data_IF_187684917548
#
_entry.id   IF_187684917548
#
_cell.length_a   1.000
_cell.length_b   1.000
_cell.length_c   1.000
_cell.angle_alpha   90.00
_cell.angle_beta   90.00
_cell.angle_gamma   90.00
#
_symmetry.space_group_name_H-M   'P 1'
#
loop_
_entity.id
_entity.type
_entity.pdbx_description
1 polymer ?
#
# COMPACT_ATOMS: atom_id res chain seq x y z
N UNK A 1 8.29 17.34 -7.20
CA UNK A 1 6.80 18.51 -6.74
C UNK A 1 6.30 18.15 -5.27
N UNK A 2 6.99 18.95 -4.58
CA UNK A 2 6.61 18.78 -3.34
C UNK A 2 4.76 18.75 -2.70
N UNK A 3 4.43 18.09 -1.96
CA UNK A 3 3.11 18.05 -2.01
C UNK A 3 2.61 19.49 -1.08
N UNK A 4 1.29 19.81 -1.65
CA UNK A 4 1.20 21.35 -0.94
C UNK A 4 1.43 20.78 0.86
N UNK A 5 2.00 22.00 1.38
CA UNK A 5 1.63 21.52 3.10
C UNK A 5 0.08 21.84 3.24
N UNK A 6 -0.73 22.24 2.71
CA UNK A 6 -2.13 22.63 2.99
C UNK A 6 -2.50 21.52 2.99
N UNK A 7 -2.84 20.76 1.74
CA UNK A 7 -3.29 19.34 1.45
C UNK A 7 -2.69 18.20 2.40
N UNK A 8 -1.33 18.31 2.65
CA UNK A 8 -0.81 17.45 3.77
C UNK A 8 -1.23 17.55 5.04
N UNK A 9 -1.97 18.38 5.30
CA UNK A 9 -2.04 18.56 7.07
C UNK A 9 -3.28 17.65 7.14
N UNK A 10 -4.35 17.61 5.82
CA UNK A 10 -5.44 16.93 5.89
C UNK A 10 -5.14 15.15 5.75
N UNK A 11 -3.87 14.64 5.99
CA UNK A 11 -3.87 13.35 5.97
C UNK A 11 -3.81 13.19 7.54
N UNK A 12 -4.29 11.84 7.93
CA UNK A 12 -3.70 11.46 9.15
C UNK A 12 -2.84 11.45 9.58
N UNK A 13 -2.33 12.11 10.83
CA UNK A 13 -0.97 11.99 11.92
C UNK A 13 -0.96 10.86 11.60
N UNK A 14 -0.95 9.62 11.94
CA UNK A 14 -0.21 8.31 12.41
C UNK A 14 0.56 7.79 10.86
N UNK A 15 -0.47 8.11 9.58
CA UNK A 15 -0.12 7.87 8.36
C UNK A 15 1.11 8.69 7.78
N UNK A 16 1.34 9.67 8.52
CA UNK A 16 2.57 10.84 7.88
C UNK A 16 3.30 10.55 8.59
N UNK A 17 3.40 9.61 9.74
CA UNK A 17 4.97 9.32 10.60
C UNK A 17 5.24 8.11 9.42
N UNK A 18 4.91 7.64 8.75
CA UNK A 18 5.31 6.64 8.16
C UNK A 18 6.39 6.76 7.27
N UNK A 19 7.75 5.75 7.42
CA UNK A 19 8.55 5.97 6.27
C UNK A 19 8.81 5.47 5.24
N UNK A 20 7.64 6.30 4.48
CA UNK A 20 7.17 5.64 2.96
C UNK A 20 8.53 5.39 1.65
N UNK A 21 9.47 6.45 1.99
CA UNK A 21 10.78 6.44 1.22
C UNK A 21 11.26 5.16 1.67
N UNK A 22 11.47 4.92 3.08
CA UNK A 22 12.39 3.69 3.42
C UNK A 22 12.03 1.80 3.09
N UNK A 23 10.31 2.36 3.28
CA UNK A 23 9.89 0.95 2.93
C UNK A 23 9.69 0.91 1.08
N UNK A 24 9.78 2.26 0.42
CA UNK A 24 9.49 1.92 -0.84
C UNK A 24 11.34 1.15 -1.22
N UNK A 25 11.85 2.02 -0.77
CA UNK A 25 13.91 1.78 -1.09
C UNK A 25 13.72 0.57 -0.61
N UNK A 26 13.45 -0.41 0.82
CA UNK A 26 13.89 -2.08 0.85
C UNK A 26 13.14 -2.69 0.04
N UNK A 27 11.60 -2.34 -0.56
CA UNK A 27 11.15 -3.21 -1.31
C UNK A 27 11.37 -3.39 -2.70
N UNK A 28 11.94 -2.39 -3.29
CA UNK A 28 12.42 -2.18 -4.93
C UNK A 28 13.86 -2.56 -4.68
N UNK A 29 15.06 -2.90 -3.79
CA UNK A 29 16.19 -2.83 -4.17
C UNK A 29 15.91 -4.48 -3.88
N UNK A 30 15.29 -5.25 -2.82
CA UNK A 30 14.75 -6.70 -2.80
C UNK A 30 14.26 -7.19 -4.25
N UNK A 31 13.51 -6.42 -4.74
CA UNK A 31 12.70 -7.12 -5.98
C UNK A 31 13.61 -7.02 -7.29
N UNK A 32 14.54 -6.15 -6.93
CA UNK A 32 15.67 -5.87 -8.42
C UNK A 32 16.44 -6.42 -8.51
N UNK A 33 16.77 -7.95 -7.40
CA UNK A 33 17.58 -9.06 -7.06
C UNK A 33 17.41 -10.06 -8.02
N UNK A 34 15.65 -10.03 -8.44
CA UNK A 34 14.98 -11.04 -9.04
C UNK A 34 14.30 -10.03 -10.43
N UNK A 35 15.37 -8.91 -11.18
CA UNK A 35 15.11 -9.02 -12.39
C UNK A 35 13.96 -8.93 -13.06
N UNK A 36 12.70 -7.90 -11.99
CA UNK A 36 11.32 -8.05 -12.33
C UNK A 36 11.35 -6.80 -13.87
N UNK A 37 10.30 -7.43 -14.85
CA UNK A 37 10.40 -6.09 -15.56
C UNK A 37 8.82 -4.95 -14.85
N UNK A 38 8.56 -5.13 -14.03
CA UNK A 38 7.78 -4.42 -12.80
C UNK A 38 7.65 -4.79 -11.35
N UNK A 39 8.07 -3.87 -10.78
CA UNK A 39 7.50 -3.78 -9.35
C UNK A 39 6.73 -2.45 -8.49
N UNK A 40 5.69 -3.08 -7.83
CA UNK A 40 5.09 -1.54 -7.19
C UNK A 40 5.07 -1.81 -5.48
N UNK A 41 4.88 -0.81 -4.83
CA UNK A 41 4.85 -1.08 -3.33
C UNK A 41 3.62 -0.25 -3.16
N UNK A 42 2.50 -0.76 -2.05
CA UNK A 42 1.54 0.47 -1.45
C UNK A 42 1.12 -0.06 -0.47
N UNK A 43 1.40 1.40 0.67
CA UNK A 43 1.49 1.52 1.66
C UNK A 43 -0.11 1.83 1.84
N UNK A 44 -1.21 1.30 2.84
CA UNK A 44 -2.45 1.86 3.11
C UNK A 44 -3.00 1.54 4.16
N UNK A 45 -3.61 2.85 4.78
CA UNK A 45 -3.75 2.56 5.50
C UNK A 45 -5.33 3.37 5.77
N UNK A 46 -6.21 2.09 6.67
CA UNK A 46 -7.60 2.48 6.96
C UNK A 46 -8.03 3.08 8.28
N UNK A 47 -9.33 3.73 8.91
CA UNK A 47 -9.39 4.30 9.86
C UNK A 47 -11.08 3.67 9.72
N UNK A 48 -11.29 3.04 11.09
CA UNK A 48 -12.65 2.83 10.93
C UNK A 48 -13.52 3.57 12.29
N UNK A 49 -14.48 4.37 12.86
CA UNK A 49 -15.02 4.69 13.88
C UNK A 49 -16.64 3.88 13.58
N UNK A 50 -16.81 2.96 14.68
CA UNK A 50 -18.00 2.35 15.00
C UNK A 50 -18.77 3.14 16.55
N UNK A 51 -20.02 3.38 16.01
CA UNK A 51 -20.47 4.05 17.37
C UNK A 51 -21.79 3.18 17.65
N UNK A 52 -21.97 3.06 18.54
CA UNK A 52 -23.82 1.81 18.93
C UNK A 52 -24.24 2.68 19.86
N UNK A 53 -25.80 3.24 19.38
CA UNK A 53 -26.22 3.73 20.46
C UNK A 53 -27.38 3.07 20.47
N UNK A 54 -28.11 3.25 21.96
CA UNK A 54 -29.08 2.84 22.49
C UNK A 54 -29.82 3.80 22.99
N UNK A 55 -31.96 4.04 22.65
CA UNK A 55 -32.07 4.88 23.42
C UNK A 55 -31.58 6.42 23.77
N UNK A 56 -31.19 6.87 22.71
CA UNK A 56 -30.23 7.98 22.23
C UNK A 56 -29.18 8.43 22.77
N UNK A 57 -28.52 6.72 23.74
CA UNK A 57 -27.05 7.02 24.40
C UNK A 57 -26.60 5.97 24.30
N UNK A 58 -25.34 6.21 23.70
CA UNK A 58 -24.06 5.67 23.08
C UNK A 58 -23.45 4.57 24.15
N UNK A 59 -23.94 2.92 23.65
CA UNK A 59 -23.36 1.87 24.35
C UNK A 59 -21.77 1.75 24.13
N UNK A 60 -21.53 1.58 22.93
CA UNK A 60 -20.53 1.39 22.56
C UNK A 60 -19.46 2.80 21.72
N UNK A 61 -18.48 2.91 21.55
CA UNK A 61 -17.82 3.94 20.69
C UNK A 61 -16.15 3.05 20.47
N UNK A 62 -15.92 2.72 19.73
CA UNK A 62 -14.79 1.90 18.82
C UNK A 62 -14.06 2.58 17.89
N UNK A 63 -12.43 2.92 17.72
CA UNK A 63 -11.61 3.74 16.60
C UNK A 63 -10.87 2.29 16.50
N UNK A 64 -10.62 1.72 14.84
CA UNK A 64 -9.61 1.36 14.43
C UNK A 64 -9.17 1.40 13.26
N UNK A 65 -8.07 0.83 13.11
CA UNK A 65 -7.22 1.46 12.41
C UNK A 65 -6.28 0.07 11.99
N UNK A 66 -6.45 0.14 10.68
CA UNK A 66 -5.56 -1.00 9.66
C UNK A 66 -4.19 -0.35 9.23
N UNK A 67 -3.48 -0.94 8.87
CA UNK A 67 -2.03 -0.06 7.94
C UNK A 67 -1.21 -1.64 7.42
N UNK A 68 -0.84 -1.71 5.97
CA UNK A 68 -0.18 -2.43 5.48
C UNK A 68 0.39 -1.94 4.21
N UNK A 69 1.40 -2.64 3.94
CA UNK A 69 2.48 -2.60 2.59
C UNK A 69 1.86 -4.18 2.02
N UNK A 70 1.50 -3.26 0.45
CA UNK A 70 0.94 -4.94 -0.59
C UNK A 70 2.18 -4.60 -1.60
N UNK A 71 3.07 -5.86 -1.78
CA UNK A 71 3.93 -5.86 -3.10
C UNK A 71 3.61 -6.44 -3.96
N UNK A 72 3.61 -5.80 -5.35
CA UNK A 72 3.30 -6.49 -6.76
C UNK A 72 3.82 -6.75 -7.86
N UNK A 73 4.64 -7.45 -8.16
CA UNK A 73 6.04 -7.78 -9.02
C UNK A 73 5.55 -8.65 -10.46
N UNK A 74 5.98 -8.36 -11.98
CA UNK A 74 5.88 -9.12 -13.13
C UNK A 74 7.73 -9.30 -13.08
N UNK A 75 7.76 -10.75 -12.91
CA UNK A 75 8.97 -11.43 -13.28
C UNK A 75 8.67 -12.74 -14.07
N UNK A 76 9.90 -12.45 -15.23
CA UNK A 76 9.73 -13.53 -15.96
C UNK A 76 8.29 -13.86 -16.91
N UNK A 77 7.81 -12.58 -17.03
CA UNK A 77 6.37 -12.57 -17.30
C UNK A 77 5.09 -12.90 -16.67
N UNK A 78 5.19 -12.81 -15.48
CA UNK A 78 4.58 -13.47 -14.52
C UNK A 78 3.89 -12.72 -13.27
N UNK A 79 3.09 -12.62 -12.95
CA UNK A 79 2.45 -12.12 -11.83
C UNK A 79 2.89 -12.27 -10.35
N UNK A 80 3.33 -11.96 -9.20
CA UNK A 80 3.78 -12.13 -8.03
C UNK A 80 3.01 -10.97 -7.43
N UNK A 81 2.58 -11.85 -6.08
CA UNK A 81 1.93 -10.75 -5.05
C UNK A 81 2.44 -11.15 -3.35
N UNK A 82 2.12 -9.94 -2.17
CA UNK A 82 2.56 -9.91 -1.03
C UNK A 82 1.96 -9.38 -0.51
N UNK A 83 1.73 -9.86 0.39
CA UNK A 83 1.35 -8.07 1.73
C UNK A 83 1.45 -8.99 3.04
N UNK A 84 2.06 -7.75 4.28
CA UNK A 84 2.52 -7.78 5.54
C UNK A 84 1.53 -6.41 6.10
N UNK A 85 1.19 -6.62 7.39
CA UNK A 85 0.75 -5.45 8.44
C UNK A 85 1.86 -4.90 9.46
N UNK A 86 3.06 -5.71 9.13
CA UNK A 86 4.07 -5.54 9.80
C UNK A 86 4.91 -4.94 8.94
N UNK A 87 5.73 -3.18 9.62
CA UNK A 87 6.09 -2.62 8.42
C UNK A 87 7.41 -2.19 8.82
N UNK A 88 7.92 -3.39 9.37
CA UNK A 88 9.20 -3.08 10.13
C UNK A 88 10.05 -3.79 8.82
N UNK A 89 11.76 -2.98 8.53
CA UNK A 89 12.23 -3.00 7.08
C UNK A 89 12.31 -4.99 6.70
N UNK A 90 12.42 -5.77 7.78
CA UNK A 90 12.83 -6.86 7.80
C UNK A 90 11.19 -7.66 7.05
N UNK A 91 10.21 -6.83 7.50
CA UNK A 91 8.58 -8.07 7.30
C UNK A 91 8.79 -7.50 5.83
N UNK A 92 8.60 -5.64 5.78
CA UNK A 92 8.40 -5.63 4.00
C UNK A 92 9.71 -6.01 3.28
N UNK A 93 10.74 -6.49 3.30
CA UNK A 93 11.73 -7.22 2.45
C UNK A 93 11.02 -8.95 2.44
N UNK A 94 10.77 -9.46 3.55
CA UNK A 94 10.13 -10.68 3.58
C UNK A 94 9.05 -10.91 2.59
N UNK A 95 7.88 -9.70 2.50
CA UNK A 95 7.29 -9.49 1.70
C UNK A 95 7.68 -9.72 -0.14
N UNK A 96 8.58 -9.02 -0.25
CA UNK A 96 8.94 -8.23 -1.46
C UNK A 96 9.43 -9.63 -2.23
N UNK A 97 10.25 -10.73 -1.19
CA UNK A 97 10.84 -11.59 -1.57
C UNK A 97 10.04 -12.77 -1.85
N UNK A 98 8.90 -12.67 -1.20
CA UNK A 98 7.99 -13.49 -1.56
C UNK A 98 6.62 -13.39 -2.57
N UNK A 99 6.64 -12.32 -2.90
CA UNK A 99 5.97 -11.90 -4.23
C UNK A 99 6.72 -12.14 -5.34
N UNK A 100 7.96 -11.87 -5.39
CA UNK A 100 9.10 -12.40 -6.43
C UNK A 100 9.20 -14.10 -6.66
N UNK A 101 9.36 -14.57 -5.33
CA UNK A 101 8.97 -16.30 -6.06
C UNK A 101 7.92 -16.87 -5.84
N UNK A 102 6.67 -15.95 -6.19
CA UNK A 102 5.49 -16.48 -6.24
C UNK A 102 5.58 -15.99 -7.86
N UNK A 103 6.68 -15.30 -8.31
CA UNK A 103 5.88 -14.44 -9.97
C UNK A 103 7.19 -16.04 -10.57
N UNK A 104 8.19 -15.96 -10.25
CA UNK A 104 9.14 -17.15 -10.70
C UNK A 104 8.90 -18.42 -11.07
N UNK A 105 7.98 -18.74 -9.88
CA UNK A 105 7.07 -20.40 -9.83
C UNK A 105 5.82 -20.37 -10.72
N UNK A 106 5.12 -19.09 -10.53
CA UNK A 106 4.18 -19.07 -11.43
C UNK A 106 4.68 -18.31 -12.96
N UNK A 107 5.10 -18.34 -13.30
CA UNK A 107 5.94 -18.32 -14.78
C UNK A 107 6.46 -19.26 -15.14
N UNK A 108 6.83 -20.60 -14.73
CA UNK A 108 6.62 -21.53 -15.41
C UNK A 108 5.02 -22.62 -15.68
N UNK A 109 4.02 -21.79 -15.07
CA UNK A 109 2.73 -22.46 -15.98
C UNK A 109 2.25 -21.95 -17.49
N UNK A 110 1.67 -23.09 -17.50
CA UNK A 110 0.79 -22.23 -19.12
C UNK A 110 0.27 -21.01 -19.47
N UNK A 111 0.42 -20.09 -19.68
CA UNK A 111 -0.11 -19.04 -20.06
C UNK A 111 0.20 -18.22 -21.14
N UNK A 112 -0.41 -16.85 -21.02
CA UNK A 112 0.28 -15.63 -21.83
C UNK A 112 1.14 -15.18 -21.33
N UNK A 113 2.11 -14.54 -21.61
CA UNK A 113 3.16 -13.46 -20.81
C UNK A 113 2.23 -12.45 -19.99
N UNK A 114 2.79 -11.67 -19.72
CA UNK A 114 2.43 -10.62 -18.74
C UNK A 114 2.84 -9.21 -19.24
N UNK A 115 2.76 -8.73 -20.38
CA UNK A 115 2.90 -7.31 -20.81
C UNK A 115 2.28 -6.32 -20.54
N UNK A 116 3.29 -4.85 -20.05
CA UNK A 116 2.50 -3.61 -19.48
C UNK A 116 2.24 -2.63 -21.03
N UNK A 117 1.28 -1.99 -20.76
CA UNK A 117 0.73 -0.92 -21.41
C UNK A 117 2.18 0.13 -21.55
N UNK A 118 2.63 1.21 -22.39
CA UNK A 118 3.57 1.85 -22.29
C UNK A 118 2.58 3.34 -21.78
N UNK A 119 3.18 3.71 -20.43
CA UNK A 119 2.15 4.74 -19.68
C UNK A 119 3.58 5.55 -19.44
N UNK A 120 3.40 6.75 -19.26
CA UNK A 120 4.62 7.67 -18.80
C UNK A 120 4.24 7.64 -17.15
N UNK A 121 5.46 7.76 -16.26
CA UNK A 121 5.82 7.89 -15.49
C UNK A 121 4.78 9.06 -14.50
N UNK A 122 3.65 8.83 -13.78
CA UNK A 122 3.24 9.99 -13.01
C UNK A 122 3.48 10.14 -11.73
N UNK A 123 3.84 11.00 -10.75
CA UNK A 123 4.22 11.42 -9.69
C UNK A 123 2.87 12.50 -9.16
N UNK A 124 1.99 12.35 -8.22
CA UNK A 124 1.14 13.00 -7.80
C UNK A 124 0.32 12.92 -6.36
N UNK A 125 -0.38 13.75 -6.21
CA UNK A 125 -1.11 13.69 -4.64
C UNK A 125 -2.31 13.91 -4.95
N UNK A 126 -3.17 13.60 -4.65
CA UNK A 126 -4.79 12.97 -4.50
C UNK A 126 -5.32 13.11 -3.13
N UNK A 127 -6.72 13.87 -2.87
CA UNK A 127 -6.87 14.18 -1.28
C UNK A 127 -8.44 14.38 -2.78
N UNK A 128 -9.45 13.41 -2.32
CA UNK A 128 -11.00 13.60 -2.65
C UNK A 128 -11.84 14.75 -2.11
N UNK A 129 -12.57 15.23 -2.12
CA UNK A 129 -13.40 16.09 -2.24
C UNK A 129 -14.59 15.12 -1.07
N UNK A 130 -14.67 16.01 -0.18
CA UNK A 130 -16.25 15.46 0.79
C UNK A 130 -16.94 16.71 1.67
N UNK A 131 -18.04 16.23 1.39
CA UNK A 131 -19.36 16.88 1.56
C UNK A 131 -19.51 17.12 3.60
N UNK A 132 -19.32 16.05 4.15
CA UNK A 132 -18.79 15.64 5.36
C UNK A 132 -17.56 15.05 6.18
N UNK A 133 -17.18 15.25 6.90
CA UNK A 133 -15.79 14.37 6.99
C UNK A 133 -16.27 13.73 8.14
N UNK A 134 -16.72 12.82 8.08
CA UNK A 134 -17.35 11.79 9.47
C UNK A 134 -16.64 11.49 10.41
N UNK A 135 -15.45 12.09 10.26
CA UNK A 135 -14.31 11.70 11.59
C UNK A 135 -14.42 13.35 12.30
N UNK A 136 -15.10 14.09 11.89
CA UNK A 136 -15.20 15.59 12.64
C UNK A 136 -16.69 15.55 13.21
N UNK A 137 -17.80 14.99 12.92
CA UNK A 137 -19.14 15.14 13.48
C UNK A 137 -18.84 14.51 15.08
#
# INVERSE_FOLDING_TARGET
MTPDPQMMARLDVHFRRVDLSGIQDAVLSECARYSPSYASVRVHQTRHRYLHLRDLAVETALDQREIGVGVRVVVAGAWGFAATSDLTPEAVRAAARRACELAQRSAALPGPRVELAEEPVVTGVHISSYDVDSFTV
#
